data_IF_148598157372
#
_entry.id   IF_148598157372
#
_cell.length_a   1.000
_cell.length_b   1.000
_cell.length_c   1.000
_cell.angle_alpha   90.00
_cell.angle_beta   90.00
_cell.angle_gamma   90.00
#
_symmetry.space_group_name_H-M   'P 1'
#
loop_
_entity.id
_entity.type
_entity.pdbx_description
1 polymer ?
#
# COMPACT_ATOMS: atom_id res chain seq x y z
N UNK A 1 4.20 53.23 -23.30
CA UNK A 1 4.81 53.55 -21.92
C UNK A 1 3.49 53.28 -21.16
N UNK A 2 3.58 52.48 -20.18
CA UNK A 2 4.14 51.02 -19.22
C UNK A 2 3.61 50.22 -19.58
N UNK A 3 4.48 48.94 -19.41
CA UNK A 3 3.98 47.40 -19.39
C UNK A 3 4.13 46.95 -18.04
N UNK A 4 3.23 46.72 -18.10
CA UNK A 4 2.78 45.61 -16.90
C UNK A 4 3.06 44.37 -17.53
N UNK A 5 3.89 43.54 -17.27
CA UNK A 5 4.07 41.81 -17.38
C UNK A 5 4.03 40.86 -16.60
N UNK A 6 2.95 40.40 -16.33
CA UNK A 6 2.25 39.26 -15.98
C UNK A 6 3.04 38.14 -15.71
N UNK A 7 4.11 38.09 -14.77
CA UNK A 7 4.66 37.22 -14.70
C UNK A 7 3.97 35.99 -14.71
N UNK A 8 3.78 34.88 -15.46
CA UNK A 8 3.41 33.47 -15.82
C UNK A 8 4.52 32.33 -15.18
N UNK A 9 4.08 31.82 -13.79
CA UNK A 9 5.16 30.64 -12.93
C UNK A 9 4.64 29.74 -13.24
N UNK A 10 5.62 29.34 -13.74
CA UNK A 10 5.80 27.56 -14.06
C UNK A 10 6.09 26.81 -12.57
N UNK A 11 4.90 26.23 -12.73
CA UNK A 11 4.39 25.08 -11.85
C UNK A 11 5.66 23.79 -12.35
N UNK A 12 6.64 23.78 -12.24
CA UNK A 12 7.17 22.72 -12.12
C UNK A 12 6.97 21.89 -11.20
N UNK A 13 6.73 20.34 -11.05
CA UNK A 13 6.78 19.63 -10.00
C UNK A 13 5.77 18.88 -9.38
N UNK A 14 5.24 17.62 -9.89
CA UNK A 14 4.82 16.50 -8.94
C UNK A 14 5.57 15.52 -9.23
N UNK A 15 6.46 15.72 -8.24
CA UNK A 15 7.14 14.41 -7.81
C UNK A 15 6.87 13.18 -8.12
N UNK A 16 6.58 12.20 -8.20
CA UNK A 16 6.52 10.87 -8.18
C UNK A 16 6.62 10.31 -7.24
N UNK A 17 6.06 10.41 -6.06
CA UNK A 17 7.04 10.09 -4.77
C UNK A 17 7.58 8.63 -5.01
N UNK A 18 8.94 8.76 -4.61
CA UNK A 18 9.64 7.35 -4.71
C UNK A 18 9.35 6.63 -3.44
N UNK A 19 8.30 5.91 -3.78
CA UNK A 19 8.13 4.43 -2.07
C UNK A 19 9.17 3.54 -1.92
N UNK A 20 10.12 4.04 -2.07
CA UNK A 20 11.59 3.27 -1.87
C UNK A 20 12.24 3.92 -0.32
N UNK A 21 11.53 4.74 0.33
CA UNK A 21 12.31 4.77 1.63
C UNK A 21 11.95 4.50 2.88
N UNK A 22 12.42 3.32 3.19
CA UNK A 22 12.44 2.60 3.94
C UNK A 22 13.16 3.02 5.37
N UNK A 23 12.85 3.77 6.66
CA UNK A 23 13.86 4.37 7.98
C UNK A 23 14.83 3.45 8.24
N UNK A 24 16.16 3.69 7.34
CA UNK A 24 17.32 2.71 8.05
C UNK A 24 17.52 3.30 9.53
N UNK A 25 17.45 2.29 10.82
CA UNK A 25 18.09 2.35 11.85
C UNK A 25 18.76 1.69 11.98
N UNK A 26 19.73 1.85 11.65
CA UNK A 26 21.31 1.26 11.96
C UNK A 26 21.46 -0.48 11.71
N UNK A 27 20.63 -1.14 11.36
CA UNK A 27 20.77 -2.63 11.79
C UNK A 27 20.57 -3.27 10.15
N UNK A 28 21.83 -3.85 9.80
CA UNK A 28 22.07 -4.67 8.37
C UNK A 28 21.23 -5.86 8.43
N UNK A 29 20.36 -6.00 8.07
CA UNK A 29 18.80 -6.88 7.39
C UNK A 29 20.08 -7.65 6.65
N UNK A 30 20.09 -9.21 7.43
CA UNK A 30 20.61 -10.61 6.42
C UNK A 30 19.98 -10.53 5.37
N UNK A 31 20.28 -11.31 4.68
CA UNK A 31 20.05 -11.68 3.30
C UNK A 31 18.52 -12.45 3.04
N UNK A 32 18.35 -13.22 4.34
CA UNK A 32 17.01 -14.07 4.76
C UNK A 32 15.81 -13.30 5.15
N UNK A 33 16.21 -12.29 5.88
CA UNK A 33 14.99 -11.13 6.11
C UNK A 33 14.69 -10.06 5.03
N UNK A 34 15.70 -10.04 4.23
CA UNK A 34 15.37 -9.08 3.17
C UNK A 34 14.43 -9.96 2.14
N UNK A 35 14.77 -11.40 1.74
CA UNK A 35 13.83 -12.56 1.20
C UNK A 35 12.08 -12.09 1.97
N UNK A 36 12.46 -12.30 2.86
CA UNK A 36 11.38 -12.71 3.96
C UNK A 36 9.95 -11.45 4.04
N UNK A 37 10.80 -10.13 3.70
CA UNK A 37 10.16 -8.91 3.97
C UNK A 37 9.57 -8.75 2.50
N UNK A 38 10.41 -9.22 1.13
CA UNK A 38 9.67 -9.19 -0.12
C UNK A 38 8.00 -10.23 -0.09
N UNK A 39 8.72 -11.28 0.38
CA UNK A 39 7.60 -12.28 0.19
C UNK A 39 6.11 -11.76 0.72
N UNK A 40 6.56 -10.83 2.15
CA UNK A 40 5.38 -10.17 2.99
C UNK A 40 4.77 -9.16 1.85
N UNK A 41 5.76 -8.56 1.74
CA UNK A 41 5.36 -7.61 0.88
C UNK A 41 4.35 -8.02 -0.59
N UNK A 42 5.03 -8.66 -1.57
CA UNK A 42 4.02 -9.69 -2.44
C UNK A 42 2.89 -10.31 -2.00
N UNK A 43 2.91 -11.08 -0.57
CA UNK A 43 2.08 -11.45 -0.45
C UNK A 43 0.70 -10.77 0.13
N UNK A 44 1.19 -9.45 0.32
CA UNK A 44 0.22 -8.49 1.16
C UNK A 44 -0.71 -7.86 -0.50
N UNK A 45 0.50 -7.30 -1.34
CA UNK A 45 -0.03 -6.83 -2.64
C UNK A 45 -1.44 -7.64 -3.04
N UNK A 46 -1.15 -9.24 -3.58
CA UNK A 46 -1.97 -9.81 -3.85
C UNK A 46 -3.13 -10.35 -3.17
N UNK A 47 -3.15 -10.28 -1.93
CA UNK A 47 -4.14 -10.44 -1.06
C UNK A 47 -4.90 -9.13 -0.60
N UNK A 48 -4.85 -7.72 -0.64
CA UNK A 48 -5.24 -6.97 -0.72
C UNK A 48 -5.98 -6.66 -2.24
N UNK A 49 -5.21 -7.06 -3.38
CA UNK A 49 -6.14 -6.99 -4.58
C UNK A 49 -7.07 -7.82 -4.76
N UNK A 50 -6.85 -9.13 -4.17
CA UNK A 50 -7.75 -10.46 -3.86
C UNK A 50 -9.29 -9.67 -3.16
N UNK A 51 -8.73 -9.21 -1.95
CA UNK A 51 -9.78 -8.61 -1.46
C UNK A 51 -10.64 -7.11 -1.72
N UNK A 52 -10.05 -6.68 -2.38
CA UNK A 52 -10.73 -5.64 -3.49
C UNK A 52 -11.70 -6.12 -4.47
N UNK A 53 -11.65 -7.69 -4.93
CA UNK A 53 -12.23 -8.16 -6.15
C UNK A 53 -13.37 -8.59 -5.32
N UNK A 54 -13.27 -8.86 -3.97
CA UNK A 54 -14.14 -9.52 -3.54
C UNK A 54 -15.20 -8.59 -2.80
N UNK A 55 -14.81 -7.76 -2.49
CA UNK A 55 -15.72 -6.82 -2.28
C UNK A 55 -16.49 -5.72 -3.12
N UNK A 56 -16.26 -6.11 -4.18
CA UNK A 56 -16.85 -5.14 -5.46
C UNK A 56 -17.64 -7.06 -6.16
N UNK A 57 -17.76 -7.81 -5.43
CA UNK A 57 -18.57 -8.80 -6.56
C UNK A 57 -19.78 -8.68 -5.61
N UNK A 58 -21.05 -9.22 -6.59
CA UNK A 58 -22.08 -9.16 -6.39
C UNK A 58 -22.48 -10.62 -5.95
N UNK A 59 -22.20 -11.17 -4.97
CA UNK A 59 -22.75 -12.46 -4.63
C UNK A 59 -24.02 -12.11 -3.72
N UNK A 60 -24.64 -13.22 -3.94
CA UNK A 60 -26.12 -13.12 -3.60
C UNK A 60 -26.52 -13.61 -2.28
N UNK A 61 -25.52 -14.48 -2.24
CA UNK A 61 -25.27 -15.02 -0.42
C UNK A 61 -24.06 -14.43 0.23
N UNK A 62 -23.47 -12.94 0.37
CA UNK A 62 -22.64 -12.96 0.94
C UNK A 62 -22.13 -13.07 2.17
N UNK A 63 -23.65 -13.46 3.13
CA UNK A 63 -24.10 -13.68 4.49
C UNK A 63 -23.22 -14.86 4.54
N UNK A 64 -23.23 -16.28 3.77
CA UNK A 64 -23.12 -17.28 3.98
C UNK A 64 -21.62 -17.47 2.70
N UNK A 65 -21.55 -16.98 2.06
CA UNK A 65 -20.04 -16.97 1.38
C UNK A 65 -18.59 -17.36 1.65
N UNK A 66 -18.08 -18.36 1.92
CA UNK A 66 -16.53 -18.52 2.67
C UNK A 66 -15.64 -18.03 1.89
N UNK A 67 -15.52 -17.56 0.68
CA UNK A 67 -14.82 -16.30 -0.32
C UNK A 67 -15.16 -15.35 0.47
N UNK A 68 -16.47 -14.51 0.68
CA UNK A 68 -16.40 -13.41 1.28
C UNK A 68 -16.08 -13.05 3.01
N UNK A 69 -16.57 -14.09 3.39
CA UNK A 69 -16.05 -14.45 4.88
C UNK A 69 -14.31 -14.56 4.71
N UNK A 70 -13.55 -15.36 3.97
CA UNK A 70 -12.00 -15.22 4.02
C UNK A 70 -11.21 -14.18 3.74
N UNK A 71 -12.29 -13.37 2.62
CA UNK A 71 -11.34 -12.15 2.24
C UNK A 71 -11.75 -11.19 3.15
N UNK A 72 -12.81 -10.97 4.05
CA UNK A 72 -12.65 -10.47 5.27
C UNK A 72 -11.60 -10.67 6.40
N UNK A 73 -11.50 -11.86 7.23
CA UNK A 73 -10.13 -12.38 7.87
C UNK A 73 -9.26 -12.04 6.96
N UNK A 74 -8.95 -12.27 5.71
CA UNK A 74 -7.27 -11.70 5.46
C UNK A 74 -7.37 -9.88 5.40
N UNK A 75 -8.03 -9.16 5.12
CA UNK A 75 -8.06 -7.89 5.27
C UNK A 75 -7.91 -7.41 6.51
N UNK A 76 -8.56 -7.93 7.66
CA UNK A 76 -8.20 -7.40 8.93
C UNK A 76 -6.72 -8.38 9.33
N UNK A 77 -6.04 -9.34 8.96
CA UNK A 77 -4.68 -9.76 9.05
C UNK A 77 -3.69 -8.49 8.16
N UNK A 78 -4.48 -8.19 6.97
CA UNK A 78 -3.59 -7.05 6.43
C UNK A 78 -3.49 -5.43 7.28
N UNK A 79 -3.99 -5.15 7.57
CA UNK A 79 -4.57 -3.92 8.45
C UNK A 79 -3.73 -4.13 9.68
N UNK A 80 -3.55 -5.41 10.64
CA UNK A 80 -2.74 -5.51 11.37
C UNK A 80 -1.44 -5.38 11.06
N UNK A 81 -1.04 -6.61 10.04
CA UNK A 81 0.40 -5.88 9.73
C UNK A 81 0.78 -5.09 9.33
N UNK A 82 -0.30 -3.86 8.64
CA UNK A 82 0.28 -2.45 8.32
C UNK A 82 0.35 -1.48 9.61
N UNK A 83 -0.52 -1.92 10.32
CA UNK A 83 -0.55 -1.10 11.49
C UNK A 83 0.71 -1.21 12.53
N UNK A 84 1.35 -2.68 12.42
CA UNK A 84 2.27 -2.75 12.80
C UNK A 84 3.98 -2.51 11.88
N UNK A 85 3.82 -2.22 10.99
CA UNK A 85 5.05 -1.63 10.25
C UNK A 85 4.47 -0.22 10.47
N UNK A 86 3.86 0.57 10.59
CA UNK A 86 3.71 1.80 10.39
C UNK A 86 4.31 2.59 12.41
N UNK A 87 3.63 1.68 12.63
CA UNK A 87 4.19 2.03 14.45
C UNK A 87 5.56 1.47 14.44
N UNK A 88 6.47 0.76 13.68
CA UNK A 88 7.92 0.61 13.49
C UNK A 88 8.77 1.59 12.90
N UNK A 89 8.31 2.12 11.90
CA UNK A 89 8.44 3.77 11.12
C UNK A 89 8.69 4.37 11.93
#
# INVERSE_FOLDING_TARGET
>A
MSEEKGKSMDTKTSETADFTSIPTSGAKMTKKQKLAAELVRQLTDNATQLVLKVAICKCNHKDNCEVFTKARDIAEIINKLQDIREKVS
#
